data_IF_542939518410
#
_entry.id   IF_542939518410
#
_cell.length_a   1.000
_cell.length_b   1.000
_cell.length_c   1.000
_cell.angle_alpha   90.00
_cell.angle_beta   90.00
_cell.angle_gamma   90.00
#
_symmetry.space_group_name_H-M   'P 1'
#
loop_
_entity.id
_entity.type
_entity.pdbx_description
1 polymer ?
#
# COMPACT_ATOMS: atom_id res chain seq x y z
N UNK A 1 6.87 -41.11 -64.56
CA UNK A 1 7.10 -41.85 -65.47
C UNK A 1 7.32 -43.61 -65.03
N UNK A 2 6.53 -44.56 -66.48
CA UNK A 2 6.47 -45.62 -66.25
C UNK A 2 7.71 -46.45 -67.04
N UNK A 3 8.31 -47.18 -66.10
CA UNK A 3 9.83 -47.81 -66.81
C UNK A 3 9.15 -48.94 -67.52
N UNK A 4 9.41 -49.44 -68.57
CA UNK A 4 9.25 -51.06 -68.50
C UNK A 4 10.82 -52.15 -68.49
N UNK A 5 10.64 -52.33 -67.61
CA UNK A 5 11.47 -53.52 -67.35
C UNK A 5 11.77 -54.96 -68.18
N UNK A 6 12.75 -55.36 -68.72
CA UNK A 6 12.83 -56.65 -69.76
C UNK A 6 12.60 -57.57 -68.86
N UNK A 7 12.32 -58.56 -68.19
CA UNK A 7 12.16 -60.07 -67.35
C UNK A 7 12.09 -61.32 -68.27
N UNK A 8 12.43 -62.13 -67.54
CA UNK A 8 12.74 -63.60 -68.33
C UNK A 8 13.54 -63.92 -69.67
N UNK A 9 14.63 -64.35 -68.68
CA UNK A 9 15.94 -64.93 -69.27
C UNK A 9 16.48 -65.95 -69.74
N UNK A 10 15.18 -66.78 -69.65
CA UNK A 10 14.93 -68.26 -69.87
C UNK A 10 15.62 -68.46 -71.41
N UNK A 11 16.00 -67.96 -72.19
CA UNK A 11 16.56 -68.44 -73.35
C UNK A 11 17.50 -67.82 -73.35
N UNK A 12 18.34 -66.73 -72.81
CA UNK A 12 19.30 -66.09 -72.75
C UNK A 12 20.79 -67.10 -72.87
N UNK A 13 21.42 -66.93 -74.08
CA UNK A 13 22.47 -67.83 -74.18
C UNK A 13 23.71 -66.67 -74.54
N UNK A 14 25.20 -67.41 -74.09
CA UNK A 14 26.31 -66.47 -74.57
C UNK A 14 25.96 -67.57 -76.16
N UNK A 15 26.70 -66.40 -76.95
CA UNK A 15 26.81 -66.49 -78.37
C UNK A 15 27.78 -67.45 -78.99
N UNK A 16 28.34 -68.44 -78.03
CA UNK A 16 29.82 -69.25 -78.44
C UNK A 16 28.99 -70.83 -78.63
N UNK A 17 27.70 -71.43 -78.00
CA UNK A 17 27.06 -72.30 -77.69
C UNK A 17 26.33 -72.73 -78.80
N UNK A 18 26.43 -73.83 -79.34
CA UNK A 18 25.27 -74.40 -80.34
C UNK A 18 24.75 -75.40 -80.23
N UNK A 19 23.40 -74.86 -79.36
CA UNK A 19 22.41 -75.98 -78.76
C UNK A 19 21.18 -74.86 -78.16
N UNK A 20 20.01 -74.86 -79.14
CA UNK A 20 18.71 -74.48 -78.59
C UNK A 20 17.60 -75.22 -78.08
N UNK A 21 16.67 -75.11 -77.29
CA UNK A 21 15.50 -75.89 -77.23
C UNK A 21 14.25 -74.86 -77.70
N UNK A 22 13.14 -75.37 -78.06
CA UNK A 22 12.10 -74.62 -78.87
C UNK A 22 10.68 -75.00 -78.11
N UNK A 23 10.22 -74.26 -77.91
CA UNK A 23 9.04 -74.36 -77.42
C UNK A 23 7.71 -73.64 -78.27
N UNK A 24 6.73 -74.15 -78.53
CA UNK A 24 5.78 -73.44 -79.72
C UNK A 24 5.49 -71.52 -79.86
N UNK A 25 5.19 -71.68 -78.48
CA UNK A 25 4.87 -69.97 -78.39
C UNK A 25 6.41 -68.95 -78.39
N UNK A 26 7.68 -69.62 -78.52
CA UNK A 26 8.76 -68.62 -78.64
C UNK A 26 8.61 -68.44 -80.21
N UNK A 27 8.08 -69.52 -81.08
CA UNK A 27 8.70 -69.69 -82.51
C UNK A 27 7.99 -68.10 -83.64
N UNK A 28 6.92 -67.99 -83.37
CA UNK A 28 5.94 -66.78 -83.47
C UNK A 28 7.33 -65.39 -83.64
N UNK A 29 7.74 -65.56 -83.02
CA UNK A 29 8.86 -64.21 -82.70
C UNK A 29 10.51 -64.52 -83.26
N UNK A 30 10.91 -65.47 -83.17
CA UNK A 30 12.04 -66.43 -83.80
C UNK A 30 12.21 -65.87 -85.25
N UNK A 31 13.69 -65.63 -85.62
CA UNK A 31 14.10 -65.07 -87.02
C UNK A 31 14.19 -66.41 -87.75
N UNK A 32 13.52 -66.18 -89.24
CA UNK A 32 13.75 -67.57 -89.95
C UNK A 32 14.82 -68.11 -90.16
N UNK A 33 16.00 -67.78 -90.01
CA UNK A 33 17.23 -68.53 -89.61
C UNK A 33 17.44 -69.33 -88.39
N UNK A 34 16.56 -68.71 -87.43
CA UNK A 34 16.50 -69.71 -86.09
C UNK A 34 16.05 -71.27 -86.10
N UNK A 35 15.66 -71.38 -87.40
CA UNK A 35 15.41 -73.03 -87.82
C UNK A 35 16.41 -74.17 -88.35
N UNK A 36 17.49 -73.11 -88.82
CA UNK A 36 19.01 -73.43 -88.89
C UNK A 36 20.03 -73.75 -87.67
N UNK A 37 19.20 -72.88 -86.44
CA UNK A 37 20.31 -73.44 -85.15
C UNK A 37 21.09 -72.38 -85.41
N UNK A 38 21.28 -71.15 -86.13
CA UNK A 38 22.22 -69.63 -86.03
C UNK A 38 21.30 -68.95 -85.62
N UNK A 39 21.23 -68.74 -83.96
CA UNK A 39 20.92 -67.38 -83.29
C UNK A 39 22.44 -66.41 -83.56
N UNK A 40 21.69 -65.11 -83.96
CA UNK A 40 22.88 -64.38 -84.08
C UNK A 40 22.18 -62.67 -83.58
N UNK A 41 22.99 -61.96 -83.25
CA UNK A 41 22.35 -60.67 -82.65
C UNK A 41 21.01 -59.81 -83.64
N UNK A 42 21.65 -60.39 -85.20
CA UNK A 42 20.49 -59.82 -86.40
C UNK A 42 19.13 -60.23 -85.71
N UNK A 43 18.92 -61.58 -85.22
CA UNK A 43 17.64 -62.11 -84.86
C UNK A 43 16.95 -61.73 -83.50
N UNK A 44 17.74 -61.02 -82.48
CA UNK A 44 17.09 -60.03 -81.66
C UNK A 44 16.80 -58.91 -82.59
N UNK A 45 17.32 -58.34 -83.23
CA UNK A 45 16.63 -56.87 -84.01
C UNK A 45 15.12 -57.41 -84.67
N UNK A 46 15.29 -58.80 -85.51
CA UNK A 46 14.17 -59.10 -86.08
C UNK A 46 12.89 -59.21 -84.74
N UNK A 47 13.04 -60.63 -83.70
CA UNK A 47 12.43 -59.83 -82.40
C UNK A 47 11.93 -59.08 -82.10
N UNK A 48 12.59 -57.84 -81.90
CA UNK A 48 12.48 -56.40 -81.35
C UNK A 48 11.04 -55.83 -82.66
N UNK A 49 11.62 -55.99 -83.95
CA UNK A 49 11.18 -55.39 -85.00
C UNK A 49 9.70 -56.33 -84.91
N UNK A 50 9.26 -57.44 -84.84
CA UNK A 50 8.00 -57.94 -84.92
C UNK A 50 6.83 -57.60 -83.45
N UNK A 51 7.74 -57.66 -82.53
CA UNK A 51 7.51 -57.15 -81.11
C UNK A 51 6.83 -55.20 -81.35
N UNK A 52 7.79 -54.54 -81.96
CA UNK A 52 7.43 -52.85 -82.03
C UNK A 52 5.93 -53.08 -83.16
N UNK A 53 6.31 -53.80 -84.38
CA UNK A 53 5.30 -53.82 -84.86
C UNK A 53 3.76 -54.39 -84.55
N UNK A 54 4.13 -55.39 -83.51
CA UNK A 54 2.77 -55.61 -83.06
C UNK A 54 2.06 -54.67 -81.53
N UNK A 55 3.24 -53.96 -81.53
CA UNK A 55 2.70 -52.89 -80.41
C UNK A 55 1.94 -51.77 -80.73
N UNK A 56 2.22 -51.24 -82.17
CA UNK A 56 2.20 -50.42 -83.32
C UNK A 56 0.58 -50.96 -83.10
N UNK A 57 0.32 -51.72 -84.49
CA UNK A 57 -0.65 -52.12 -84.70
C UNK A 57 -1.62 -52.81 -84.21
N UNK A 58 -1.64 -53.73 -82.81
CA UNK A 58 -2.22 -55.12 -82.80
C UNK A 58 -2.32 -56.28 -82.88
N UNK A 59 -1.52 -56.14 -84.32
CA UNK A 59 -2.05 -57.25 -85.14
C UNK A 59 -0.18 -58.15 -85.07
N UNK A 60 0.77 -59.09 -84.82
CA UNK A 60 1.40 -59.98 -85.27
C UNK A 60 2.11 -59.87 -86.62
N UNK A 61 2.75 -59.39 -87.35
CA UNK A 61 2.97 -58.80 -88.61
C UNK A 61 3.15 -60.12 -89.59
N UNK A 62 3.08 -61.54 -88.64
CA UNK A 62 2.90 -62.34 -90.05
C UNK A 62 2.10 -63.68 -89.66
N UNK A 63 1.03 -62.59 -89.09
CA UNK A 63 -0.19 -63.48 -88.67
C UNK A 63 -1.22 -64.33 -89.75
N UNK A 64 -1.42 -65.80 -89.70
CA UNK A 64 -1.58 -66.73 -90.63
C UNK A 64 -3.07 -67.01 -89.37
N UNK A 65 -4.14 -67.70 -90.27
CA UNK A 65 -5.31 -68.50 -90.05
C UNK A 65 -4.79 -69.64 -89.06
N UNK A 66 -3.81 -70.03 -89.00
CA UNK A 66 -3.10 -71.17 -88.34
C UNK A 66 -1.77 -71.09 -87.76
N UNK A 67 -1.12 -71.77 -86.89
CA UNK A 67 -0.18 -71.62 -86.48
C UNK A 67 0.93 -71.73 -87.22
N UNK A 68 0.46 -73.10 -88.51
CA UNK A 68 1.50 -73.52 -88.98
C UNK A 68 1.81 -72.35 -90.30
N UNK A 69 0.85 -71.63 -90.37
CA UNK A 69 0.41 -70.70 -91.43
C UNK A 69 1.08 -69.55 -91.34
N UNK A 70 1.04 -68.64 -89.95
CA UNK A 70 2.02 -68.18 -89.48
C UNK A 70 3.80 -68.90 -89.29
N UNK A 71 4.17 -69.85 -89.02
CA UNK A 71 5.35 -70.19 -89.18
C UNK A 71 5.54 -70.35 -90.58
N UNK A 72 4.79 -70.59 -91.85
CA UNK A 72 4.96 -70.57 -93.19
C UNK A 72 5.46 -69.26 -93.73
N UNK A 73 4.40 -68.37 -92.95
CA UNK A 73 4.45 -66.80 -93.36
C UNK A 73 5.68 -65.96 -92.79
N UNK A 74 6.30 -66.57 -91.79
CA UNK A 74 7.84 -66.35 -91.20
C UNK A 74 8.89 -66.90 -92.17
N UNK A 75 9.23 -67.87 -92.55
CA UNK A 75 10.09 -69.03 -93.15
C UNK A 75 10.21 -68.14 -94.44
N UNK A 76 8.76 -67.73 -95.32
CA UNK A 76 9.08 -66.73 -96.43
C UNK A 76 9.00 -65.78 -96.39
N UNK A 77 8.86 -64.78 -95.47
CA UNK A 77 9.20 -63.64 -95.31
C UNK A 77 8.33 -62.47 -95.88
N UNK A 78 6.97 -63.29 -95.76
CA UNK A 78 5.16 -62.57 -96.11
C UNK A 78 4.99 -62.31 -94.83
N UNK A 79 5.09 -60.84 -94.49
CA UNK A 79 3.76 -60.16 -93.52
C UNK A 79 2.90 -59.29 -94.41
N UNK A 80 2.19 -59.22 -93.53
CA UNK A 80 1.20 -58.03 -93.64
C UNK A 80 1.66 -57.03 -94.30
N UNK A 81 1.04 -56.02 -94.71
CA UNK A 81 0.87 -54.62 -95.65
C UNK A 81 0.63 -53.64 -94.10
N UNK A 82 2.16 -52.67 -94.15
CA UNK A 82 1.84 -51.90 -92.75
C UNK A 82 0.36 -50.95 -93.47
N UNK A 83 -0.28 -50.30 -92.38
CA UNK A 83 -1.24 -49.54 -92.07
C UNK A 83 -0.82 -48.27 -92.90
N UNK A 84 -1.43 -47.20 -93.09
CA UNK A 84 -0.96 -45.84 -94.16
C UNK A 84 -0.35 -45.14 -92.93
N UNK A 85 -0.65 -44.98 -91.26
CA UNK A 85 -0.18 -44.24 -90.51
C UNK A 85 1.44 -44.60 -90.55
N UNK A 86 2.10 -45.66 -90.90
CA UNK A 86 3.48 -46.03 -90.86
C UNK A 86 3.90 -45.75 -92.24
N UNK A 87 4.43 -44.85 -92.08
CA UNK A 87 5.51 -44.23 -93.12
C UNK A 87 6.40 -43.71 -93.43
N UNK A 88 7.23 -42.95 -93.78
CA UNK A 88 8.75 -42.66 -93.68
C UNK A 88 10.00 -43.27 -93.19
N UNK A 89 10.71 -42.69 -92.40
CA UNK A 89 11.86 -43.69 -92.05
C UNK A 89 11.26 -44.37 -90.97
N UNK A 90 10.23 -44.40 -90.20
CA UNK A 90 9.58 -45.63 -89.29
C UNK A 90 9.30 -47.06 -90.11
N UNK A 91 8.48 -46.74 -91.13
CA UNK A 91 8.42 -47.66 -92.10
C UNK A 91 9.99 -48.48 -92.41
N UNK A 92 11.24 -47.49 -92.73
CA UNK A 92 12.07 -48.65 -93.44
C UNK A 92 12.31 -48.97 -92.69
N UNK A 93 12.94 -48.50 -91.37
CA UNK A 93 13.17 -49.34 -90.19
C UNK A 93 12.78 -50.40 -90.21
N UNK A 94 11.31 -50.71 -89.72
CA UNK A 94 10.69 -51.47 -88.83
C UNK A 94 10.83 -52.90 -90.37
N UNK A 95 10.66 -52.41 -91.86
CA UNK A 95 10.68 -53.60 -92.71
C UNK A 95 12.58 -53.58 -92.95
N UNK A 96 13.09 -52.71 -92.71
CA UNK A 96 14.88 -53.58 -92.41
C UNK A 96 15.08 -54.28 -90.97
N UNK A 97 14.42 -54.44 -90.20
CA UNK A 97 13.82 -55.18 -89.22
C UNK A 97 13.98 -56.60 -89.24
N UNK A 98 13.05 -56.30 -89.53
CA UNK A 98 11.96 -57.85 -90.39
C UNK A 98 12.84 -58.18 -91.77
N UNK A 99 13.44 -58.05 -91.81
CA UNK A 99 13.76 -58.81 -93.43
C UNK A 99 14.53 -60.41 -92.74
N UNK A 100 13.61 -60.92 -94.41
CA UNK A 100 14.48 -62.27 -94.22
C UNK A 100 15.97 -62.73 -94.29
N UNK A 101 16.51 -61.74 -95.06
CA UNK A 101 18.39 -61.81 -95.26
C UNK A 101 18.79 -61.09 -94.19
N UNK A 102 18.97 -61.90 -92.75
CA UNK A 102 19.74 -60.93 -91.47
C UNK A 102 20.52 -60.01 -91.51
N UNK A 103 21.58 -60.37 -92.71
CA UNK A 103 22.63 -59.24 -93.26
C UNK A 103 21.97 -58.31 -93.49
N UNK A 104 21.08 -58.01 -94.08
CA UNK A 104 20.78 -56.72 -94.26
C UNK A 104 19.58 -56.03 -93.34
N UNK A 105 19.59 -56.85 -92.09
CA UNK A 105 19.21 -56.03 -90.77
C UNK A 105 19.46 -54.91 -90.17
N UNK A 106 19.48 -53.91 -89.87
CA UNK A 106 20.38 -52.78 -89.19
C UNK A 106 21.10 -53.09 -87.84
N UNK A 107 22.00 -52.43 -87.34
CA UNK A 107 22.40 -53.07 -86.41
C UNK A 107 21.40 -52.48 -85.20
N UNK A 108 21.44 -52.46 -83.94
CA UNK A 108 20.60 -51.86 -83.19
C UNK A 108 21.56 -50.23 -82.56
N UNK A 109 22.51 -50.10 -82.74
CA UNK A 109 23.46 -48.75 -82.82
C UNK A 109 22.82 -47.93 -83.73
N UNK A 110 23.04 -48.24 -84.92
CA UNK A 110 22.31 -47.64 -86.29
C UNK A 110 20.79 -47.41 -86.10
N UNK A 111 19.83 -47.90 -85.37
CA UNK A 111 18.82 -48.04 -85.38
C UNK A 111 18.73 -46.63 -84.18
N UNK A 112 19.23 -46.37 -83.29
CA UNK A 112 19.67 -46.23 -82.00
C UNK A 112 19.92 -44.23 -82.84
N UNK A 113 20.82 -44.18 -83.97
CA UNK A 113 21.21 -43.21 -84.95
C UNK A 113 20.45 -42.55 -85.40
N UNK A 114 18.83 -43.39 -86.53
CA UNK A 114 18.31 -43.13 -87.05
C UNK A 114 17.26 -41.57 -86.24
N UNK A 115 17.08 -40.86 -87.27
CA UNK A 115 16.08 -39.26 -87.00
C UNK A 115 15.16 -39.34 -86.05
N UNK A 116 14.30 -40.16 -86.17
CA UNK A 116 13.24 -40.92 -85.78
C UNK A 116 14.00 -41.02 -84.02
N UNK A 117 14.34 -41.57 -83.71
CA UNK A 117 14.86 -41.99 -82.35
C UNK A 117 15.68 -41.39 -81.46
N UNK A 118 16.61 -40.30 -82.53
CA UNK A 118 16.61 -38.93 -82.46
C UNK A 118 16.19 -38.09 -81.56
N UNK A 119 14.93 -37.79 -81.93
CA UNK A 119 13.85 -36.90 -81.84
C UNK A 119 13.34 -37.42 -80.42
N UNK A 120 13.11 -38.55 -80.37
CA UNK A 120 12.30 -39.12 -78.95
C UNK A 120 12.81 -39.26 -77.93
N UNK A 121 14.43 -39.59 -78.03
CA UNK A 121 16.11 -39.14 -77.25
C UNK A 121 15.71 -37.51 -76.93
N UNK A 122 15.47 -36.32 -77.63
CA UNK A 122 15.83 -34.95 -77.42
C UNK A 122 14.67 -34.38 -76.90
N UNK A 123 13.16 -35.17 -77.06
CA UNK A 123 11.83 -35.08 -76.54
C UNK A 123 11.73 -35.83 -74.64
N UNK A 124 12.54 -36.72 -74.83
CA UNK A 124 12.44 -37.59 -72.92
C UNK A 124 13.33 -36.55 -72.12
N UNK A 125 14.83 -35.99 -72.89
CA UNK A 125 15.60 -35.55 -72.36
C UNK A 125 14.74 -33.65 -72.14
N UNK A 126 14.48 -33.11 -72.82
CA UNK A 126 13.26 -32.00 -72.36
C UNK A 126 12.56 -31.82 -71.32
N UNK A 127 11.94 -33.49 -71.15
CA UNK A 127 10.67 -33.39 -70.02
C UNK A 127 11.23 -33.68 -68.86
N UNK A 128 12.84 -34.17 -68.89
CA UNK A 128 13.41 -34.24 -68.00
C UNK A 128 13.90 -32.88 -66.72
N UNK A 129 14.32 -32.11 -68.13
CA UNK A 129 14.80 -30.54 -67.81
C UNK A 129 13.70 -29.96 -67.30
N UNK A 130 12.18 -29.94 -67.82
CA UNK A 130 11.41 -28.97 -67.40
C UNK A 130 11.07 -29.59 -66.05
N UNK A 131 11.03 -30.41 -65.35
CA UNK A 131 10.73 -31.20 -64.69
C UNK A 131 11.49 -30.72 -63.10
N UNK A 132 12.56 -30.63 -63.05
CA UNK A 132 13.76 -29.92 -62.83
C UNK A 132 13.73 -28.87 -62.50
N UNK A 133 13.75 -27.63 -63.10
CA UNK A 133 13.41 -26.36 -63.52
C UNK A 133 12.03 -25.27 -62.96
N UNK A 134 11.06 -26.59 -63.11
CA UNK A 134 10.09 -26.69 -61.98
C UNK A 134 10.38 -26.78 -60.27
N UNK A 135 10.91 -27.58 -59.96
CA UNK A 135 10.89 -28.21 -58.52
C UNK A 135 12.18 -27.02 -57.99
N UNK A 136 12.84 -26.38 -58.56
CA UNK A 136 13.90 -25.36 -58.58
C UNK A 136 13.24 -24.18 -58.23
N UNK A 137 11.99 -23.88 -59.12
CA UNK A 137 11.49 -22.63 -58.58
C UNK A 137 10.59 -22.68 -57.62
N UNK A 138 9.87 -23.89 -56.93
CA UNK A 138 9.06 -24.24 -55.92
C UNK A 138 9.89 -24.06 -54.85
N UNK A 139 11.26 -24.36 -54.84
CA UNK A 139 12.20 -24.54 -53.89
C UNK A 139 12.72 -22.80 -53.37
N UNK A 140 13.16 -22.04 -54.66
CA UNK A 140 13.45 -20.70 -54.47
C UNK A 140 12.49 -20.00 -54.09
N UNK A 141 11.16 -20.36 -54.11
CA UNK A 141 9.90 -19.11 -53.54
C UNK A 141 9.86 -19.46 -52.17
N UNK A 142 10.26 -20.67 -51.55
CA UNK A 142 10.25 -21.33 -50.37
C UNK A 142 11.13 -21.46 -49.57
N UNK A 143 12.59 -20.96 -50.20
CA UNK A 143 13.89 -20.63 -49.54
C UNK A 143 13.58 -18.74 -49.26
N UNK A 144 13.13 -17.89 -49.90
CA UNK A 144 12.85 -16.31 -49.88
C UNK A 144 11.64 -16.39 -48.66
N UNK A 145 10.67 -16.94 -48.77
CA UNK A 145 9.80 -16.63 -47.83
C UNK A 145 10.38 -17.18 -46.46
N UNK A 146 11.40 -18.29 -46.29
CA UNK A 146 11.49 -18.32 -44.97
C UNK A 146 12.85 -17.58 -44.43
N UNK A 147 13.54 -16.93 -45.77
CA UNK A 147 14.17 -15.76 -45.27
C UNK A 147 13.65 -14.64 -44.40
N UNK A 148 12.56 -14.29 -45.18
CA UNK A 148 11.45 -12.92 -44.64
C UNK A 148 11.54 -12.97 -42.96
N UNK A 149 10.66 -14.65 -43.25
CA UNK A 149 10.47 -15.10 -41.37
C UNK A 149 11.59 -15.08 -40.69
N UNK A 150 12.90 -15.16 -41.28
CA UNK A 150 14.29 -15.13 -40.08
C UNK A 150 14.60 -13.92 -39.88
N UNK A 151 14.77 -13.01 -40.95
CA UNK A 151 14.88 -11.61 -40.52
C UNK A 151 13.43 -10.93 -40.16
N UNK A 152 12.60 -11.42 -39.83
CA UNK A 152 11.14 -10.50 -38.91
C UNK A 152 11.29 -11.19 -37.60
N UNK A 153 11.75 -12.73 -37.32
CA UNK A 153 11.87 -12.77 -35.69
C UNK A 153 13.95 -12.55 -35.26
N UNK A 154 14.28 -12.08 -36.36
CA UNK A 154 15.74 -11.73 -35.57
C UNK A 154 15.09 -10.34 -35.37
N UNK A 155 14.40 -9.36 -35.85
CA UNK A 155 13.98 -8.00 -35.47
C UNK A 155 13.19 -8.35 -33.76
N UNK A 156 12.00 -9.24 -33.93
CA UNK A 156 11.35 -9.31 -32.84
C UNK A 156 12.64 -9.79 -31.67
N UNK A 157 13.53 -10.81 -31.65
CA UNK A 157 14.59 -11.03 -30.60
C UNK A 157 15.19 -9.76 -30.31
N UNK A 158 16.26 -9.05 -31.19
CA UNK A 158 16.46 -7.42 -30.54
C UNK A 158 15.54 -7.05 -30.05
N UNK A 159 14.16 -6.72 -30.11
CA UNK A 159 13.09 -6.01 -29.73
C UNK A 159 13.00 -6.46 -28.11
N UNK A 160 13.08 -7.91 -28.18
CA UNK A 160 12.70 -7.88 -26.71
C UNK A 160 13.69 -8.31 -26.06
N UNK A 161 14.82 -8.51 -26.15
CA UNK A 161 16.12 -8.61 -25.76
C UNK A 161 16.28 -6.63 -25.35
N UNK A 162 16.09 -5.46 -25.94
CA UNK A 162 16.06 -4.04 -25.42
C UNK A 162 15.48 -3.98 -24.72
N UNK A 163 13.96 -4.45 -24.64
CA UNK A 163 12.97 -4.25 -23.47
C UNK A 163 13.68 -5.24 -22.58
N UNK A 164 14.08 -6.45 -22.73
CA UNK A 164 14.93 -6.92 -21.31
C UNK A 164 15.95 -5.87 -20.56
N UNK A 165 16.56 -5.28 -20.92
CA UNK A 165 17.68 -4.65 -21.28
C UNK A 165 17.02 -3.15 -19.97
N UNK A 166 16.13 -2.62 -20.49
CA UNK A 166 15.52 -1.63 -20.32
C UNK A 166 14.69 -1.63 -18.76
N UNK A 167 14.07 -3.14 -18.90
CA UNK A 167 13.55 -3.31 -17.46
C UNK A 167 13.97 -3.83 -16.58
N UNK A 168 15.76 -4.19 -16.75
CA UNK A 168 16.55 -4.59 -16.05
C UNK A 168 17.38 -3.13 -15.37
N UNK A 169 17.56 -2.41 -15.84
CA UNK A 169 18.10 -0.99 -15.78
C UNK A 169 16.83 -0.46 -14.85
N UNK A 170 15.55 -0.78 -15.32
CA UNK A 170 14.51 0.34 -14.57
C UNK A 170 14.48 -0.49 -13.03
N UNK A 171 14.72 -1.78 -12.63
CA UNK A 171 14.65 -2.71 -11.28
C UNK A 171 15.96 -2.34 -10.68
N UNK A 172 17.28 -2.04 -11.08
CA UNK A 172 17.84 -1.85 -10.75
C UNK A 172 18.15 -0.25 -9.71
N UNK A 173 17.59 0.72 -10.93
CA UNK A 173 17.18 1.85 -10.17
C UNK A 173 16.07 2.17 -9.15
N UNK A 174 14.79 1.31 -9.14
CA UNK A 174 13.88 0.82 -8.18
C UNK A 174 14.83 0.76 -7.33
N UNK A 175 15.15 -0.50 -6.93
CA UNK A 175 16.18 -1.03 -5.79
C UNK A 175 17.04 -0.01 -5.17
N UNK A 176 18.40 0.64 -6.20
CA UNK A 176 18.82 1.39 -5.60
C UNK A 176 18.17 2.74 -4.67
N UNK A 177 16.89 3.02 -5.09
CA UNK A 177 15.90 4.36 -4.59
C UNK A 177 15.37 3.57 -3.35
N UNK A 178 15.06 2.33 -2.98
CA UNK A 178 14.34 1.77 -2.29
C UNK A 178 15.79 1.21 -0.93
N UNK A 179 16.52 1.42 -1.28
CA UNK A 179 17.84 1.26 -0.19
C UNK A 179 18.20 2.41 -0.30
N UNK A 180 18.12 3.34 -0.80
CA UNK A 180 18.45 5.01 -0.36
C UNK A 180 17.50 5.23 0.89
N UNK A 181 16.06 4.93 0.80
CA UNK A 181 14.94 4.76 1.71
C UNK A 181 15.26 4.89 2.53
N UNK A 182 15.28 3.09 2.80
CA UNK A 182 15.66 2.45 3.94
C UNK A 182 16.30 2.80 4.86
N UNK A 183 17.88 3.31 4.02
CA UNK A 183 19.43 3.69 4.61
C UNK A 183 18.58 5.44 5.74
N UNK A 184 17.92 6.00 4.75
CA UNK A 184 17.42 7.20 5.79
C UNK A 184 16.35 6.99 6.70
N UNK A 185 15.51 6.09 6.46
CA UNK A 185 14.19 5.85 7.63
C UNK A 185 15.05 5.14 9.11
N UNK A 186 15.94 4.17 8.61
CA UNK A 186 17.23 3.87 9.51
C UNK A 186 17.98 4.95 10.32
N UNK A 187 18.66 6.02 9.57
CA UNK A 187 19.39 7.24 10.12
C UNK A 187 18.62 8.23 11.14
N UNK A 188 17.04 7.61 10.40
CA UNK A 188 16.04 8.58 11.39
C UNK A 188 15.66 8.10 12.38
N UNK A 189 15.13 7.22 12.50
CA UNK A 189 15.61 5.73 13.58
C UNK A 189 16.23 6.01 14.60
N UNK A 190 17.55 5.94 14.29
CA UNK A 190 18.80 6.33 15.37
C UNK A 190 19.01 7.46 15.78
N UNK A 191 18.31 8.66 15.00
CA UNK A 191 18.37 10.29 15.46
C UNK A 191 17.58 9.46 16.61
N UNK A 192 16.65 9.79 16.23
CA UNK A 192 14.90 9.73 17.25
C UNK A 192 15.41 8.86 18.56
N UNK A 193 16.27 7.71 18.38
CA UNK A 193 16.25 7.05 19.76
C UNK A 193 17.26 7.54 20.55
N UNK A 194 18.49 8.18 19.69
CA UNK A 194 19.57 9.28 20.49
C UNK A 194 18.59 10.23 21.34
N UNK A 195 17.56 11.01 20.88
CA UNK A 195 17.08 12.00 20.81
C UNK A 195 16.08 11.71 22.47
N UNK A 196 15.75 10.57 22.34
CA UNK A 196 14.78 9.58 23.79
C UNK A 196 15.80 9.48 24.57
N UNK A 197 16.90 9.05 24.40
CA UNK A 197 17.49 8.46 25.64
C UNK A 197 18.39 9.65 26.06
N UNK A 198 18.51 10.89 25.49
CA UNK A 198 19.16 11.96 25.67
C UNK A 198 17.77 12.87 27.24
N UNK A 199 16.81 12.68 26.32
CA UNK A 199 15.53 13.36 27.16
C UNK A 199 15.43 12.12 28.69
N UNK A 200 15.48 11.08 28.49
CA UNK A 200 15.38 10.12 29.56
C UNK A 200 16.80 10.66 30.41
N UNK A 201 17.75 10.66 30.15
CA UNK A 201 19.06 10.61 30.99
C UNK A 201 18.80 12.20 31.59
N UNK A 202 17.90 13.17 30.80
CA UNK A 202 17.59 14.83 31.72
C UNK A 202 16.70 14.11 32.59
N UNK A 203 15.55 13.83 32.41
CA UNK A 203 14.63 13.30 33.01
C UNK A 203 15.03 12.81 34.44
N UNK A 204 15.88 11.63 34.41
CA UNK A 204 16.76 10.83 35.18
C UNK A 204 17.20 11.82 35.99
N UNK A 205 17.82 12.94 35.36
CA UNK A 205 18.94 14.18 36.53
C UNK A 205 18.09 14.68 37.33
N UNK A 206 16.90 15.45 36.30
CA UNK A 206 15.86 16.30 37.11
C UNK A 206 14.85 15.36 38.55
N UNK A 207 14.80 14.19 38.11
CA UNK A 207 14.12 12.96 39.04
C UNK A 207 15.50 13.11 40.16
N UNK A 208 16.37 13.14 40.18
CA UNK A 208 17.59 13.13 41.08
C UNK A 208 17.53 14.49 41.85
N UNK A 209 17.36 15.34 40.71
CA UNK A 209 17.53 16.72 41.55
C UNK A 209 16.32 17.14 42.80
N UNK A 210 14.66 16.14 42.17
CA UNK A 210 13.66 16.63 43.03
C UNK A 210 13.80 15.59 44.50
N UNK A 211 14.38 14.77 44.41
CA UNK A 211 14.51 13.68 45.32
C UNK A 211 15.52 14.03 46.34
N UNK A 212 16.49 14.90 45.96
CA UNK A 212 17.69 15.70 46.59
C UNK A 212 16.54 16.95 47.38
N UNK A 213 16.00 17.89 46.73
CA UNK A 213 15.66 18.67 47.06
C UNK A 213 14.29 18.71 48.50
N UNK A 214 13.66 17.50 47.95
CA UNK A 214 12.55 16.80 48.32
C UNK A 214 12.53 16.50 49.82
N UNK A 215 14.28 15.89 50.25
CA UNK A 215 15.37 15.55 50.72
C UNK A 215 15.20 16.76 52.21
N UNK A 216 15.76 17.58 51.05
CA UNK A 216 16.03 18.68 52.19
C UNK A 216 15.16 19.77 52.67
N UNK A 217 13.80 20.17 52.22
CA UNK A 217 12.50 20.36 52.31
C UNK A 217 11.93 19.48 53.51
N UNK A 218 12.44 18.39 53.62
CA UNK A 218 11.92 17.29 54.73
C UNK A 218 12.40 17.92 56.29
N UNK A 219 13.86 17.74 55.74
CA UNK A 219 14.53 18.57 56.83
C UNK A 219 14.65 20.00 57.55
N UNK A 220 14.26 20.52 56.51
CA UNK A 220 14.00 22.30 56.37
C UNK A 220 12.25 22.08 57.45
N UNK A 221 11.32 21.10 57.01
CA UNK A 221 10.10 21.24 58.21
C UNK A 221 10.07 20.18 59.16
N UNK A 222 11.02 19.57 59.35
CA UNK A 222 11.06 19.00 60.71
C UNK A 222 12.10 19.70 61.60
N UNK A 223 12.85 20.51 61.05
CA UNK A 223 13.40 22.13 61.78
C UNK A 223 11.97 23.03 62.18
N UNK A 224 11.49 23.48 61.40
CA UNK A 224 10.58 24.23 61.19
C UNK A 224 9.20 23.89 62.43
N UNK A 225 9.06 22.64 63.08
CA UNK A 225 8.37 21.80 63.81
C UNK A 225 9.18 22.09 65.16
N UNK A 226 10.07 22.89 65.20
CA UNK A 226 10.63 23.39 66.60
C UNK A 226 10.09 24.60 66.88
N UNK A 227 9.16 25.33 65.98
CA UNK A 227 8.92 26.77 66.61
C UNK A 227 7.69 26.62 66.89
N UNK A 228 7.86 27.35 68.08
CA UNK A 228 6.55 27.02 69.26
C UNK A 228 5.40 27.77 68.10
N UNK A 229 3.77 27.36 67.65
CA UNK A 229 3.02 28.44 66.99
C UNK A 229 2.47 28.92 67.81
N UNK A 230 2.93 29.85 68.62
CA UNK A 230 2.47 30.81 68.93
C UNK A 230 3.22 32.09 68.44
N UNK A 231 4.22 32.04 67.66
CA UNK A 231 4.56 33.34 66.95
C UNK A 231 4.40 33.83 65.79
N UNK A 232 2.95 33.39 65.32
CA UNK A 232 2.22 33.83 63.86
C UNK A 232 1.17 34.18 64.53
N UNK A 233 0.51 34.11 65.66
CA UNK A 233 -1.01 34.96 66.17
C UNK A 233 -1.03 36.53 65.90
N UNK A 234 -1.84 36.56 65.03
CA UNK A 234 -2.19 38.67 65.28
C UNK A 234 -3.31 38.36 66.55
N UNK A 235 -2.46 39.15 67.52
CA UNK A 235 -3.45 39.88 68.65
C UNK A 235 -4.54 40.79 68.11
N UNK A 236 -5.92 41.16 68.71
CA UNK A 236 -6.40 41.41 67.86
C UNK A 236 -7.36 42.32 68.67
N UNK A 237 -8.40 43.37 68.06
CA UNK A 237 -9.33 43.96 68.92
C UNK A 237 -10.81 43.72 68.03
N UNK A 238 -11.88 43.50 68.69
CA UNK A 238 -12.98 43.58 67.73
C UNK A 238 -13.63 45.22 67.59
N UNK A 239 -14.23 45.58 66.69
CA UNK A 239 -14.80 46.90 66.78
C UNK A 239 -16.38 46.49 66.98
N UNK A 240 -17.21 46.41 68.11
CA UNK A 240 -18.37 45.86 68.41
C UNK A 240 -18.68 47.75 68.32
N UNK A 241 -20.03 48.03 67.33
CA UNK A 241 -20.84 48.27 66.75
C UNK A 241 -21.77 48.89 67.66
N UNK A 242 -22.78 48.00 68.52
CA UNK A 242 -23.35 47.84 69.62
C UNK A 242 -23.08 47.20 70.81
N UNK A 243 -22.34 47.67 71.93
CA UNK A 243 -22.24 47.00 72.89
C UNK A 243 -23.28 46.44 73.65
N UNK A 244 -24.95 46.96 73.55
CA UNK A 244 -25.89 46.77 74.62
C UNK A 244 -26.51 45.16 73.84
N UNK A 245 -26.12 45.31 72.42
CA UNK A 245 -26.49 44.02 71.78
C UNK A 245 -25.61 42.63 71.38
N UNK A 246 -24.45 43.42 70.98
CA UNK A 246 -23.27 42.43 71.26
C UNK A 246 -22.05 42.31 72.12
N UNK A 247 -21.93 40.71 72.57
CA UNK A 247 -21.31 41.09 73.56
C UNK A 247 -19.97 39.89 72.98
N UNK A 248 -18.75 40.47 73.45
CA UNK A 248 -17.50 39.14 73.28
C UNK A 248 -17.11 38.75 74.45
N UNK A 249 -17.12 37.69 74.56
CA UNK A 249 -16.75 36.40 75.37
C UNK A 249 -15.01 36.20 75.09
N UNK A 250 -14.37 35.96 75.30
CA UNK A 250 -12.84 35.55 74.81
C UNK A 250 -12.92 35.60 73.77
N UNK A 251 -12.63 34.72 72.69
CA UNK A 251 -12.78 34.79 71.03
C UNK A 251 -14.05 34.58 70.18
N UNK A 252 -15.21 34.63 71.28
CA UNK A 252 -16.32 34.25 70.75
C UNK A 252 -17.14 35.73 70.53
N UNK A 253 -17.71 36.17 69.60
CA UNK A 253 -18.55 37.32 69.31
C UNK A 253 -20.20 36.62 69.29
N UNK A 254 -21.18 37.27 69.95
CA UNK A 254 -22.35 36.90 70.46
C UNK A 254 -23.06 37.75 70.38
N UNK A 255 -24.60 38.17 69.30
CA UNK A 255 -25.91 38.35 69.25
C UNK A 255 -26.56 38.25 70.44
N UNK A 256 -27.10 39.34 71.06
CA UNK A 256 -27.72 38.76 72.49
C UNK A 256 -29.17 39.41 71.96
N UNK A 257 -29.64 39.82 71.16
CA UNK A 257 -31.02 40.30 70.56
C UNK A 257 -31.60 40.08 68.77
N UNK A 258 -32.61 39.82 69.14
CA UNK A 258 -33.45 38.80 68.04
C UNK A 258 -34.17 39.78 66.71
N UNK A 259 -34.10 41.73 67.46
CA UNK A 259 -34.41 42.37 66.60
C UNK A 259 -33.11 43.09 65.42
N UNK A 260 -31.82 42.73 65.81
CA UNK A 260 -30.89 43.22 65.87
C UNK A 260 -30.25 42.67 64.64
N UNK A 261 -29.25 43.42 63.81
CA UNK A 261 -27.81 43.25 62.80
C UNK A 261 -26.51 43.49 63.63
N UNK A 262 -25.70 42.74 63.29
CA UNK A 262 -24.34 43.66 63.42
C UNK A 262 -23.26 42.83 62.78
N UNK A 263 -22.52 44.16 62.54
CA UNK A 263 -21.22 43.72 61.67
C UNK A 263 -20.12 44.31 62.47
N UNK A 264 -18.94 43.37 62.93
CA UNK A 264 -18.00 43.27 63.61
C UNK A 264 -16.71 43.32 62.94
N UNK A 265 -16.48 44.72 62.92
CA UNK A 265 -15.15 44.27 62.21
C UNK A 265 -13.83 44.24 63.11
N UNK A 266 -12.74 43.71 62.51
CA UNK A 266 -11.22 43.82 63.94
C UNK A 266 -10.06 44.12 63.46
N UNK A 267 -9.31 45.00 64.38
CA UNK A 267 -8.35 45.67 64.05
C UNK A 267 -6.91 44.60 64.50
N UNK A 268 -5.60 44.61 64.38
CA UNK A 268 -5.33 45.47 63.09
C UNK A 268 -6.03 45.85 61.84
N UNK A 269 -5.58 46.65 61.18
CA UNK A 269 -5.04 46.90 59.61
C UNK A 269 -4.55 46.18 59.10
N UNK A 270 -4.92 45.46 58.46
CA UNK A 270 -4.02 44.77 57.42
C UNK A 270 -3.77 45.25 55.87
N UNK A 271 -2.25 45.94 56.31
CA UNK A 271 -1.87 46.55 54.81
C UNK A 271 -0.42 45.75 54.29
N UNK A 272 -0.33 44.14 54.78
CA UNK A 272 1.21 43.86 54.41
C UNK A 272 1.07 42.26 54.68
N UNK A 273 1.61 41.46 54.31
CA UNK A 273 1.79 39.46 54.85
C UNK A 273 0.72 39.14 54.18
N UNK A 274 0.62 37.51 54.11
CA UNK A 274 -0.47 37.12 54.10
C UNK A 274 -1.04 36.60 55.30
N UNK A 275 -2.36 36.84 55.33
CA UNK A 275 -3.25 36.62 56.86
C UNK A 275 -4.11 36.17 56.35
N UNK A 276 -4.55 35.24 57.24
CA UNK A 276 -5.43 34.09 57.89
C UNK A 276 -6.37 34.28 58.84
N UNK A 277 -8.14 35.20 58.53
CA UNK A 277 -8.95 35.37 59.23
C UNK A 277 -10.04 33.93 59.35
N UNK A 278 -10.84 33.75 60.90
CA UNK A 278 -11.43 32.51 60.54
C UNK A 278 -11.84 31.95 61.54
N UNK A 279 -12.95 31.43 61.65
CA UNK A 279 -13.98 31.07 63.13
C UNK A 279 -14.77 29.98 62.45
N UNK A 280 -15.56 29.48 63.29
CA UNK A 280 -17.02 28.51 63.37
C UNK A 280 -17.82 28.92 63.63
N UNK A 281 -19.49 28.60 63.30
CA UNK A 281 -20.75 29.20 63.83
C UNK A 281 -21.50 28.18 64.60
N UNK A 282 -22.02 28.91 64.95
CA UNK A 282 -23.28 27.98 66.64
C UNK A 282 -24.48 29.04 66.65
N UNK A 283 -25.14 28.07 66.84
CA UNK A 283 -26.67 28.60 67.07
C UNK A 283 -27.38 29.39 66.28
N UNK A 284 -27.04 28.92 64.93
CA UNK A 284 -28.08 29.87 63.57
C UNK A 284 -28.95 29.27 62.56
N UNK A 285 -29.52 28.17 63.18
CA UNK A 285 -30.80 27.16 62.55
C UNK A 285 -31.74 28.06 61.94
N UNK A 286 -31.50 29.15 61.93
CA UNK A 286 -33.17 30.01 61.38
C UNK A 286 -32.38 31.35 60.33
N UNK A 287 -31.14 31.27 59.79
CA UNK A 287 -30.81 32.16 58.49
C UNK A 287 -29.54 33.36 58.89
N UNK A 288 -29.04 33.77 57.77
CA UNK A 288 -27.93 34.92 58.19
C UNK A 288 -26.63 34.65 58.54
N UNK A 289 -25.48 34.63 57.79
CA UNK A 289 -24.03 34.93 58.75
C UNK A 289 -23.54 35.10 57.04
N UNK A 290 -22.22 36.03 57.43
CA UNK A 290 -21.49 36.38 56.41
C UNK A 290 -19.82 36.41 57.35
N UNK A 291 -18.77 36.02 56.82
CA UNK A 291 -17.56 36.46 56.68
C UNK A 291 -16.89 37.46 55.57
N UNK A 292 -16.37 38.21 55.67
CA UNK A 292 -15.49 39.02 54.75
C UNK A 292 -13.91 39.97 55.11
N UNK A 293 -13.67 41.02 54.07
CA UNK A 293 -13.34 41.96 54.21
C UNK A 293 -13.73 43.54 53.78
N UNK A 294 -13.29 44.69 54.42
CA UNK A 294 -13.65 45.74 54.16
C UNK A 294 -12.48 46.76 53.79
N UNK A 295 -12.82 47.68 53.11
CA UNK A 295 -11.96 48.54 52.97
C UNK A 295 -11.69 49.79 54.34
N UNK A 296 -10.43 49.48 54.49
CA UNK A 296 -10.52 50.04 56.03
C UNK A 296 -10.96 51.73 56.17
N UNK A 297 -11.51 52.26 55.35
CA UNK A 297 -12.53 53.12 55.71
C UNK A 297 -14.12 52.72 55.92
N UNK A 298 -14.10 51.74 56.11
CA UNK A 298 -15.68 51.10 56.23
C UNK A 298 -15.64 50.89 57.63
N UNK A 299 -16.59 51.86 58.50
CA UNK A 299 -17.13 51.81 59.63
C UNK A 299 -18.51 51.53 59.83
N UNK A 300 -18.99 50.36 60.64
CA UNK A 300 -20.33 49.83 60.69
C UNK A 300 -20.50 50.50 62.09
N UNK A 301 -22.00 50.93 61.92
CA UNK A 301 -22.82 51.23 62.77
C UNK A 301 -23.44 50.46 63.74
N UNK A 302 -24.19 50.66 64.24
CA UNK A 302 -25.06 49.94 65.05
C UNK A 302 -26.58 49.70 64.18
N UNK A 303 -26.88 48.42 64.19
CA UNK A 303 -27.85 47.81 63.14
C UNK A 303 -27.37 48.07 61.58
N UNK A 304 -26.08 47.67 61.50
CA UNK A 304 -25.83 48.37 60.06
C UNK A 304 -25.13 46.29 59.33
N UNK A 305 -25.68 46.58 58.43
CA UNK A 305 -24.72 45.39 57.87
C UNK A 305 -23.76 45.91 56.91
N UNK A 306 -23.41 44.67 56.19
CA UNK A 306 -21.86 44.97 55.19
C UNK A 306 -22.05 45.72 53.95
N UNK A 307 -23.54 45.73 53.47
CA UNK A 307 -23.87 45.82 53.00
C UNK A 307 -24.91 47.11 52.95
N UNK A 308 -24.78 47.74 53.06
CA UNK A 308 -25.77 48.95 53.70
C UNK A 308 -25.08 49.95 52.47
N UNK A 309 -26.16 50.94 51.64
CA UNK A 309 -26.24 51.89 51.18
C UNK A 309 -24.64 52.53 51.13
N UNK A 310 -24.35 52.78 52.35
CA UNK A 310 -23.44 53.55 53.08
C UNK A 310 -21.97 53.05 53.00
N UNK A 311 -22.29 51.29 52.51
CA UNK A 311 -20.93 50.61 52.20
C UNK A 311 -20.50 50.16 50.97
N UNK A 312 -21.36 50.48 49.71
CA UNK A 312 -21.41 50.55 48.57
C UNK A 312 -20.00 50.25 47.84
N UNK A 313 -19.68 49.14 47.15
CA UNK A 313 -18.05 48.67 47.05
C UNK A 313 -17.25 48.87 47.92
N UNK A 314 -17.47 48.93 49.36
CA UNK A 314 -16.32 48.87 50.38
C UNK A 314 -16.02 47.54 51.07
N UNK A 315 -16.82 46.64 50.74
CA UNK A 315 -17.12 44.98 51.58
C UNK A 315 -16.81 43.62 50.37
N UNK A 316 -16.29 43.14 50.82
CA UNK A 316 -16.38 41.90 49.45
C UNK A 316 -17.24 40.30 51.46
N UNK A 317 -18.29 40.10 50.82
CA UNK A 317 -18.85 38.94 51.40
C UNK A 317 -18.94 37.73 51.03
N UNK A 318 -18.43 36.72 51.64
CA UNK A 318 -18.76 35.89 51.89
C UNK A 318 -20.04 34.91 52.58
N UNK A 319 -21.34 35.01 52.04
CA UNK A 319 -22.70 34.57 52.70
C UNK A 319 -22.99 33.33 52.65
N UNK A 320 -23.67 32.77 54.15
CA UNK A 320 -23.65 31.72 54.44
C UNK A 320 -24.32 30.67 52.96
N UNK A 321 -24.94 31.21 51.69
CA UNK A 321 -25.48 30.18 50.57
C UNK A 321 -24.48 30.03 49.81
N UNK A 322 -23.25 30.27 50.20
CA UNK A 322 -21.85 29.68 49.25
C UNK A 322 -21.75 31.12 48.23
N UNK A 323 -22.53 32.25 48.47
CA UNK A 323 -22.23 32.93 47.50
C UNK A 323 -21.24 34.48 47.81
N UNK A 324 -21.05 34.96 46.62
CA UNK A 324 -19.68 36.18 47.51
C UNK A 324 -21.14 37.28 46.88
N UNK A 325 -20.70 38.57 47.43
CA UNK A 325 -21.00 39.95 47.20
C UNK A 325 -20.10 40.89 47.35
N UNK A 326 -20.12 41.91 46.51
CA UNK A 326 -19.34 43.09 46.44
C UNK A 326 -20.20 44.73 46.17
N UNK A 327 -20.59 44.76 44.95
CA UNK A 327 -21.52 46.01 44.61
C UNK A 327 -23.20 46.01 45.03
N UNK A 328 -23.58 45.21 44.21
CA UNK A 328 -25.25 44.62 44.12
C UNK A 328 -25.49 43.41 44.67
N UNK A 329 -25.83 43.52 45.65
CA UNK A 329 -26.43 42.59 46.69
C UNK A 329 -27.49 41.81 45.96
N UNK A 330 -27.99 42.26 44.77
CA UNK A 330 -28.83 41.48 43.22
C UNK A 330 -27.91 40.51 42.43
N UNK A 331 -26.55 41.02 42.34
CA UNK A 331 -26.05 39.99 41.42
C UNK A 331 -25.00 39.42 42.62
N UNK A 332 -24.96 38.68 43.03
CA UNK A 332 -23.89 37.63 43.96
C UNK A 332 -23.91 36.37 42.91
N UNK A 333 -22.08 36.17 43.22
CA UNK A 333 -21.26 35.03 42.32
C UNK A 333 -21.51 33.95 42.90
N UNK A 334 -22.08 33.15 42.74
CA UNK A 334 -22.16 31.76 43.16
C UNK A 334 -20.70 30.49 43.19
N UNK A 335 -20.71 29.70 43.64
CA UNK A 335 -19.83 28.80 43.13
C UNK A 335 -18.85 28.21 44.98
N UNK A 336 -18.78 28.92 45.57
CA UNK A 336 -18.07 28.50 47.00
C UNK A 336 -19.08 27.57 47.57
N UNK A 337 -18.88 26.81 48.61
CA UNK A 337 -19.25 26.04 49.48
C UNK A 337 -20.21 26.75 50.14
N UNK A 338 -21.82 26.23 50.46
CA UNK A 338 -22.44 26.78 51.73
C UNK A 338 -21.56 26.47 53.30
N UNK A 339 -21.95 27.52 53.62
CA UNK A 339 -21.16 27.54 55.34
C UNK A 339 -22.27 26.58 56.33
N UNK A 340 -22.26 25.65 56.86
CA UNK A 340 -22.30 24.56 58.08
C UNK A 340 -22.22 25.00 59.37
N UNK A 341 -23.35 24.52 59.98
CA UNK A 341 -22.76 24.88 61.65
C UNK A 341 -21.54 23.80 62.14
N UNK A 342 -20.89 24.79 62.88
CA UNK A 342 -19.77 23.95 63.36
C UNK A 342 -19.21 23.88 62.52
N UNK A 343 -18.67 24.19 61.35
CA UNK A 343 -17.80 23.87 60.31
C UNK A 343 -16.87 25.25 60.17
N UNK A 344 -15.67 24.93 59.74
CA UNK A 344 -14.73 26.30 59.68
C UNK A 344 -14.79 26.56 58.45
N UNK A 345 -14.86 28.53 58.69
CA UNK A 345 -14.70 28.79 57.40
C UNK A 345 -13.58 30.29 57.73
N UNK A 346 -12.95 30.47 56.88
CA UNK A 346 -11.59 31.06 56.77
C UNK A 346 -11.97 32.21 55.08
N UNK A 347 -11.18 33.17 55.90
CA UNK A 347 -10.86 34.53 54.46
C UNK A 347 -9.35 34.39 54.49
N UNK A 348 -8.54 34.57 53.96
CA UNK A 348 -7.06 34.39 53.52
C UNK A 348 -6.36 36.02 52.80
N UNK A 349 -5.66 36.83 53.20
CA UNK A 349 -5.72 38.00 52.06
C UNK A 349 -3.71 37.61 51.93
N UNK A 350 -3.51 37.76 50.27
CA UNK A 350 -1.76 38.14 50.17
C UNK A 350 -1.88 39.92 49.71
N UNK A 351 -1.23 40.42 50.63
CA UNK A 351 -0.91 41.89 50.68
C UNK A 351 0.20 41.93 49.82
N UNK A 352 1.15 41.02 49.91
CA UNK A 352 2.75 41.24 49.60
C UNK A 352 2.42 40.99 47.68
N UNK A 353 1.85 40.65 46.94
CA UNK A 353 1.78 40.54 45.67
C UNK A 353 0.57 41.55 44.78
N UNK A 354 1.30 41.56 44.04
CA UNK A 354 0.22 42.34 42.76
C UNK A 354 0.04 41.71 41.61
N UNK A 355 -1.36 41.48 41.40
CA UNK A 355 -2.63 41.70 42.06
C UNK A 355 -3.06 41.25 43.50
N UNK A 356 -3.01 41.94 44.55
CA UNK A 356 -3.54 41.73 45.83
C UNK A 356 -4.59 40.53 45.84
N UNK A 357 -4.94 39.20 46.51
CA UNK A 357 -5.79 38.43 46.38
C UNK A 357 -6.47 38.11 47.66
N UNK A 358 -7.59 37.72 47.80
CA UNK A 358 -8.22 37.27 48.89
C UNK A 358 -8.98 35.71 48.38
N UNK A 359 -8.45 34.97 48.96
CA UNK A 359 -8.96 33.51 48.98
C UNK A 359 -10.05 33.12 50.46
N UNK A 360 -10.90 32.07 50.09
CA UNK A 360 -11.93 31.89 51.15
C UNK A 360 -11.66 30.51 51.06
N UNK A 361 -11.84 29.96 52.64
CA UNK A 361 -11.84 28.55 53.14
C UNK A 361 -12.77 28.07 53.89
N UNK A 362 -13.38 26.96 52.86
CA UNK A 362 -14.56 26.06 54.19
C UNK A 362 -14.01 24.62 54.41
N UNK A 363 -14.08 24.38 55.10
CA UNK A 363 -13.48 23.36 56.13
C UNK A 363 -11.91 22.48 55.76
N UNK A 364 -11.40 23.93 56.07
CA UNK A 364 -9.86 24.01 54.79
C UNK A 364 -9.29 23.89 53.86
N UNK A 365 -10.38 23.96 52.52
CA UNK A 365 -10.45 23.73 51.81
C UNK A 365 -10.89 24.79 50.65
N UNK A 366 -9.81 24.81 49.82
CA UNK A 366 -9.73 26.35 49.24
C UNK A 366 -11.43 26.25 48.25
N UNK A 367 -11.48 27.45 48.17
CA UNK A 367 -13.12 27.55 47.61
C UNK A 367 -12.97 27.92 45.89
N UNK A 368 -13.62 28.04 45.41
CA UNK A 368 -13.03 27.81 43.89
C UNK A 368 -13.39 29.26 43.38
N UNK A 369 -14.04 30.53 44.05
CA UNK A 369 -14.53 31.94 43.36
C UNK A 369 -13.45 32.42 44.41
N UNK A 370 -12.63 33.22 43.57
CA UNK A 370 -11.87 34.40 44.79
C UNK A 370 -11.66 35.82 44.47
N UNK A 371 -11.23 36.62 45.08
CA UNK A 371 -10.84 37.93 44.97
C UNK A 371 -9.42 38.83 44.30
N UNK A 372 -9.10 39.17 43.29
CA UNK A 372 -8.54 40.32 43.28
C UNK A 372 -8.49 41.50 42.95
N UNK A 373 -7.06 42.00 42.86
CA UNK A 373 -7.06 43.72 43.30
C UNK A 373 -8.05 44.36 44.81
N UNK A 374 -8.02 43.58 45.47
CA UNK A 374 -8.29 44.42 46.65
C UNK A 374 -7.43 45.18 47.20
N UNK A 375 -8.12 46.71 48.00
CA UNK A 375 -7.53 47.84 48.41
C UNK A 375 -6.17 46.97 48.91
N UNK A 376 -5.53 48.55 49.42
CA UNK A 376 -4.16 48.32 50.30
C UNK A 376 -4.28 48.02 51.69
N UNK A 377 -4.94 48.48 52.31
CA UNK A 377 -5.74 48.60 53.46
C UNK A 377 -7.08 48.01 53.84
N UNK A 378 -6.92 47.23 54.75
CA UNK A 378 -8.39 46.41 54.74
C UNK A 378 -8.61 45.70 56.21
N UNK A 379 -9.71 45.75 56.77
CA UNK A 379 -10.09 44.86 58.04
C UNK A 379 -10.98 43.83 57.69
N UNK A 380 -10.94 42.51 58.57
CA UNK A 380 -11.52 41.69 58.53
C UNK A 380 -12.84 42.10 59.32
N UNK A 381 -13.81 41.04 59.04
CA UNK A 381 -14.96 41.37 59.46
C UNK A 381 -16.15 40.25 59.19
N UNK A 382 -16.93 40.28 60.81
CA UNK A 382 -17.95 39.05 60.21
C UNK A 382 -19.33 40.02 60.39
N UNK A 383 -20.43 39.00 60.10
CA UNK A 383 -21.64 39.85 60.18
C UNK A 383 -22.90 38.70 61.17
N UNK A 384 -23.58 39.23 61.76
CA UNK A 384 -24.48 38.45 62.47
C UNK A 384 -25.67 39.02 62.68
N UNK A 385 -26.94 37.81 62.37
CA UNK A 385 -28.38 38.53 62.52
C UNK A 385 -29.50 38.16 63.31
N UNK A 386 -29.20 37.18 63.92
CA UNK A 386 -30.24 36.37 64.68
C UNK A 386 -29.94 36.00 65.90
N UNK A 387 -30.59 35.53 66.69
CA UNK A 387 -30.78 35.70 68.45
C UNK A 387 -29.67 34.67 69.11
N UNK A 388 -28.85 34.94 69.76
CA UNK A 388 -27.43 34.29 70.21
C UNK A 388 -26.98 33.38 69.16
N UNK A 389 -27.02 34.76 67.74
CA UNK A 389 -26.14 33.49 66.99
C UNK A 389 -24.45 34.11 67.85
N UNK A 390 -23.59 32.86 67.00
CA UNK A 390 -22.38 33.44 67.66
C UNK A 390 -21.15 32.81 66.62
N UNK A 391 -19.90 33.82 66.23
CA UNK A 391 -18.90 33.64 65.78
C UNK A 391 -17.89 33.39 66.80
N UNK A 392 -16.90 31.62 66.90
CA UNK A 392 -15.47 31.53 67.21
C UNK A 392 -14.66 31.62 66.18
N UNK A 393 -13.85 32.64 66.99
CA UNK A 393 -12.74 32.94 66.36
C UNK A 393 -11.38 31.75 66.86
N UNK A 394 -11.33 30.82 65.69
CA UNK A 394 -10.53 29.65 65.67
C UNK A 394 -9.04 30.25 64.77
N UNK A 395 -9.14 31.29 64.15
CA UNK A 395 -7.77 31.86 63.28
C UNK A 395 -7.55 33.39 63.25
N UNK A 396 -6.79 33.94 63.58
CA UNK A 396 -5.94 35.30 62.95
C UNK A 396 -4.72 35.30 63.11
N UNK A 397 -3.88 35.14 62.10
CA UNK A 397 -2.65 34.64 61.92
C UNK A 397 -1.84 35.06 60.59
N UNK A 398 -0.66 35.37 60.69
CA UNK A 398 -0.08 35.48 59.61
C UNK A 398 0.66 34.02 59.21
N UNK A 399 0.23 33.94 57.86
CA UNK A 399 1.14 32.81 57.24
C UNK A 399 2.04 32.98 55.96
N UNK A 400 2.89 31.99 56.23
CA UNK A 400 4.29 32.19 56.08
C UNK A 400 4.56 32.19 54.02
N UNK A 401 3.34 31.29 53.91
CA UNK A 401 3.04 30.89 52.72
C UNK A 401 1.34 30.94 52.12
N UNK A 402 1.06 31.53 51.05
CA UNK A 402 -0.47 31.36 50.66
C UNK A 402 -1.14 29.74 50.79
N UNK A 403 -1.93 30.14 51.61
CA UNK A 403 -2.34 28.68 51.08
C UNK A 403 -3.59 28.09 50.25
N UNK A 404 -3.54 29.12 48.93
CA UNK A 404 -4.24 28.93 48.08
C UNK A 404 -3.04 28.15 46.86
N UNK A 405 -3.77 27.15 46.57
CA UNK A 405 -3.08 26.20 45.17
C UNK A 405 -2.91 26.89 44.35
N UNK A 406 -4.31 27.19 44.03
CA UNK A 406 -4.99 27.55 42.33
C UNK A 406 -5.50 25.62 41.98
N UNK A 407 -5.56 26.54 40.60
CA UNK A 407 -6.49 25.12 39.85
C UNK A 407 -7.19 24.46 39.97
N UNK A 408 -8.18 24.61 41.27
CA UNK A 408 -9.15 23.80 41.11
C UNK A 408 -10.61 23.77 40.24
N UNK A 409 -11.46 22.66 39.97
CA UNK A 409 -12.41 22.67 39.08
C UNK A 409 -13.26 23.79 39.35
N UNK A 410 -13.39 24.76 38.12
CA UNK A 410 -14.79 25.64 38.32
C UNK A 410 -13.74 26.89 38.82
N UNK A 411 -12.59 27.33 39.56
CA UNK A 411 -12.01 28.33 39.83
C UNK A 411 -12.44 29.76 39.19
N UNK A 412 -13.12 30.64 39.55
CA UNK A 412 -13.47 31.85 39.13
C UNK A 412 -12.42 33.22 39.92
N UNK A 413 -12.13 34.18 39.35
CA UNK A 413 -11.45 35.23 39.98
C UNK A 413 -11.96 36.32 39.33
N UNK A 414 -12.86 36.83 40.47
CA UNK A 414 -13.31 37.98 40.12
C UNK A 414 -12.80 39.59 40.86
N UNK A 415 -12.90 40.44 40.37
CA UNK A 415 -12.43 41.85 40.99
C UNK A 415 -12.79 42.84 41.35
N UNK A 416 -12.22 43.29 42.59
CA UNK A 416 -12.74 44.14 43.39
C UNK A 416 -12.75 45.71 42.43
N UNK A 417 -14.19 46.01 42.67
CA UNK A 417 -14.40 47.22 42.77
C UNK A 417 -15.02 47.50 40.95
N UNK A 418 -15.49 45.85 40.57
CA UNK A 418 -16.13 45.37 39.26
C UNK A 418 -17.57 44.90 39.84
N UNK A 419 -18.46 45.32 38.55
CA UNK A 419 -19.77 44.31 38.87
C UNK A 419 -19.33 42.30 38.59
N UNK A 420 -19.71 42.02 39.53
CA UNK A 420 -19.79 40.54 39.48
C UNK A 420 -21.18 39.86 38.05
N UNK A 421 -20.92 39.40 37.14
CA UNK A 421 -21.83 38.68 36.38
C UNK A 421 -22.16 37.41 37.05
N UNK A 422 -23.43 36.68 37.32
CA UNK A 422 -23.57 35.33 37.13
C UNK A 422 -22.99 34.67 36.39
#
# INVERSE_FOLDING_TARGET
MSYYIIADFGLAQKMASKTYLHAAGTLNYAAPETEQNKMTSESDVWSIGVIIIEVITGIHPFKGLTQQQTLSNISSGKYKPFPDYIQGELRIMLEGMISKDYRKRPTVKALLESETMQIVGMVEKSKEQKGSDQENEQMNKKVNELEMKVRSLEVEKEQVKQEKEKALSDKDKTISVKEQENQKEIQEKQKAQSERDQEKRRADTEHAEVIRLTSEIKKLNQSLQSVPSSLSTITYQSIIPDPDHVKQQENKIILTSSSHIATVSFNPIITSKIVRFGGFLEKHLKYNFSIGIADSSAVFGSNEGPSSDKHGKKTVRYFKDGDLTHIDLNNCIKGNSRIEENKSVAVEVNMNIRPRTLTFFYDNQEQPVSVINIPSSIRFYIFLFDDNSSFTITQFSNVQYSSAKGGIKGQRIVEWGKEWKK
#
